data_IF_071598872596
#
_entry.id   IF_071598872596
#
_cell.length_a   1.000
_cell.length_b   1.000
_cell.length_c   1.000
_cell.angle_alpha   90.00
_cell.angle_beta   90.00
_cell.angle_gamma   90.00
#
_symmetry.space_group_name_H-M   'P 1'
#
loop_
_entity.id
_entity.type
_entity.pdbx_description
1 polymer ?
#
# COMPACT_ATOMS: atom_id res chain seq x y z
N UNK A 1 -15.24 14.65 20.89
CA UNK A 1 -15.00 14.88 18.87
C UNK A 1 -15.40 13.36 18.64
N UNK A 2 -15.75 13.24 18.14
CA UNK A 2 -15.64 12.10 16.98
C UNK A 2 -14.75 11.96 16.30
N UNK A 3 -13.89 10.90 16.62
CA UNK A 3 -12.73 10.46 15.78
C UNK A 3 -13.14 10.35 14.58
N UNK A 4 -12.24 11.33 13.46
CA UNK A 4 -12.54 10.54 11.89
C UNK A 4 -12.00 9.49 11.43
N UNK A 5 -13.41 9.01 10.93
CA UNK A 5 -13.00 7.31 10.64
C UNK A 5 -12.03 7.55 9.46
N UNK A 6 -10.96 6.70 9.59
CA UNK A 6 -9.86 6.65 8.46
C UNK A 6 -10.72 5.90 6.83
N UNK A 7 -10.71 6.81 5.98
CA UNK A 7 -10.86 5.69 4.89
C UNK A 7 -9.90 5.45 3.73
N UNK A 8 -10.32 4.35 3.18
CA UNK A 8 -9.24 3.58 2.40
C UNK A 8 -10.02 3.70 1.07
N UNK A 9 -8.93 3.88 0.08
CA UNK A 9 -8.94 4.08 -1.70
C UNK A 9 -8.00 2.93 -2.15
N UNK A 10 -8.65 2.27 -3.16
CA UNK A 10 -7.88 1.69 -4.37
C UNK A 10 -8.49 1.63 -5.40
N UNK A 11 -7.97 1.71 -6.55
CA UNK A 11 -8.42 2.08 -7.92
C UNK A 11 -6.73 0.83 -8.88
N UNK A 12 -7.75 0.74 -9.85
CA UNK A 12 -6.91 -0.34 -11.09
C UNK A 12 -6.22 0.82 -12.09
N UNK A 13 -4.81 0.66 -12.03
CA UNK A 13 -3.52 1.69 -13.37
C UNK A 13 -3.53 0.76 -14.06
N UNK A 14 -3.32 1.63 -14.62
CA UNK A 14 -2.63 0.49 -16.58
C UNK A 14 -1.46 0.88 -16.14
N UNK A 15 -0.16 -0.10 -16.96
CA UNK A 15 1.35 0.55 -16.30
C UNK A 15 1.91 1.54 -17.16
N UNK A 16 0.61 2.51 -17.28
CA UNK A 16 1.61 4.40 -17.16
C UNK A 16 0.96 4.70 -16.09
N UNK A 17 0.24 3.86 -15.00
CA UNK A 17 -0.02 4.91 -13.70
C UNK A 17 -1.36 5.39 -13.80
N UNK A 18 -2.25 5.01 -15.32
CA UNK A 18 -3.28 6.44 -15.78
C UNK A 18 -4.32 5.40 -14.90
N UNK A 19 -5.23 6.12 -13.89
CA UNK A 19 -6.25 4.84 -13.59
C UNK A 19 -7.46 4.30 -14.47
N UNK A 20 -7.67 3.66 -14.15
CA UNK A 20 -8.98 2.71 -15.23
C UNK A 20 -10.37 3.69 -14.06
N UNK A 21 -11.20 3.62 -15.21
CA UNK A 21 -12.38 4.50 -15.16
C UNK A 21 -13.64 3.35 -14.66
N UNK A 22 -14.10 3.75 -13.63
CA UNK A 22 -15.10 2.29 -12.98
C UNK A 22 -14.53 1.31 -12.04
N UNK A 23 -13.29 2.02 -11.35
CA UNK A 23 -12.71 0.61 -11.06
C UNK A 23 -12.27 1.30 -9.07
N UNK A 24 -12.43 2.30 -8.99
CA UNK A 24 -12.41 2.74 -7.93
C UNK A 24 -12.80 2.29 -7.06
N UNK A 25 -12.53 2.00 -5.46
CA UNK A 25 -13.14 1.20 -4.64
C UNK A 25 -12.89 1.76 -3.44
N UNK A 26 -13.98 2.16 -2.15
CA UNK A 26 -13.52 2.48 -1.09
C UNK A 26 -13.66 0.93 -0.10
N UNK A 27 -12.76 0.65 0.27
CA UNK A 27 -12.54 -0.77 0.75
C UNK A 27 -13.40 -0.91 1.94
N UNK A 28 -13.59 -0.38 2.76
CA UNK A 28 -14.78 -0.79 3.58
C UNK A 28 -16.30 -0.87 3.47
N UNK A 29 -16.55 0.16 2.55
CA UNK A 29 -17.69 0.43 1.50
C UNK A 29 -18.14 -0.92 0.65
N UNK A 30 -17.04 -1.16 -0.28
CA UNK A 30 -17.37 -1.69 -1.47
C UNK A 30 -16.96 -3.48 -1.05
N UNK A 31 -16.38 -3.20 0.08
CA UNK A 31 -16.12 -5.29 0.74
C UNK A 31 -16.64 -4.65 1.96
N UNK A 32 -18.29 -5.41 2.41
CA UNK A 32 -18.86 -4.85 3.64
C UNK A 32 -17.92 -6.42 4.11
N UNK A 33 -17.85 -5.98 5.72
CA UNK A 33 -17.22 -6.67 6.50
C UNK A 33 -15.57 -6.84 6.23
N UNK A 34 -15.02 -5.75 5.35
CA UNK A 34 -13.77 -5.76 5.68
C UNK A 34 -13.22 -4.50 6.40
N UNK A 35 -12.60 -4.64 7.22
CA UNK A 35 -12.35 -3.29 8.62
C UNK A 35 -10.38 -3.37 8.37
N UNK A 36 -10.50 -1.82 8.23
CA UNK A 36 -8.55 -1.79 7.97
C UNK A 36 -8.20 -1.60 9.37
N UNK A 37 -7.21 -2.36 9.92
CA UNK A 37 -6.48 -2.27 10.94
C UNK A 37 -4.92 -1.65 10.58
N UNK A 38 -3.77 -1.36 9.65
CA UNK A 38 -3.11 -1.08 9.60
C UNK A 38 -2.51 -0.74 8.58
N UNK A 39 -1.24 0.10 8.05
CA UNK A 39 -0.54 -0.37 6.83
C UNK A 39 0.85 0.29 7.13
N UNK A 40 1.60 -0.26 6.92
CA UNK A 40 3.10 0.33 6.95
C UNK A 40 3.74 0.71 5.55
N UNK A 41 4.58 1.11 5.71
CA UNK A 41 5.39 1.88 4.64
C UNK A 41 5.11 2.91 3.65
N UNK A 42 3.78 3.76 4.62
CA UNK A 42 3.65 4.90 3.32
C UNK A 42 4.68 6.34 3.12
N UNK A 43 5.31 6.27 4.68
CA UNK A 43 6.85 7.20 4.49
C UNK A 43 7.69 6.52 4.40
N UNK A 44 8.18 5.47 3.96
CA UNK A 44 9.54 4.41 3.72
C UNK A 44 9.59 5.04 2.08
N UNK A 45 11.03 4.94 1.77
CA UNK A 45 11.30 4.92 0.43
C UNK A 45 12.78 4.10 0.31
N UNK A 46 12.48 3.93 -0.89
CA UNK A 46 13.52 2.93 -0.99
C UNK A 46 15.05 3.54 -1.29
N UNK A 47 16.20 2.65 -1.60
CA UNK A 47 17.24 3.03 -1.27
C UNK A 47 17.72 3.89 -3.06
N UNK A 48 18.25 4.66 -2.91
CA UNK A 48 18.83 5.67 -3.94
C UNK A 48 19.58 4.52 -5.02
N UNK A 49 19.11 4.49 -6.41
CA UNK A 49 19.30 3.30 -7.20
C UNK A 49 21.13 4.07 -8.20
N UNK A 50 22.10 3.62 -8.15
CA UNK A 50 23.25 3.83 -9.35
C UNK A 50 23.67 4.82 -8.78
N UNK A 51 23.82 4.16 -7.17
CA UNK A 51 25.22 5.13 -6.76
C UNK A 51 26.53 4.09 -6.76
N UNK A 52 27.49 5.01 -7.01
CA UNK A 52 28.54 4.23 -6.69
C UNK A 52 29.71 4.84 -6.17
N UNK A 53 30.67 4.27 -5.39
CA UNK A 53 31.42 4.79 -4.57
C UNK A 53 32.91 3.83 -4.53
N UNK A 54 34.04 4.88 -4.48
CA UNK A 54 35.47 4.50 -4.68
C UNK A 54 36.39 4.84 -3.49
N UNK A 55 36.96 3.81 -3.24
CA UNK A 55 37.82 4.00 -2.32
C UNK A 55 38.92 4.38 -2.38
N UNK A 56 40.12 5.54 -2.36
CA UNK A 56 40.99 5.52 -2.31
C UNK A 56 42.28 5.26 -1.20
N UNK A 57 43.10 4.60 -1.40
CA UNK A 57 44.42 4.42 -0.58
C UNK A 57 44.95 5.63 0.10
N UNK A 58 44.94 6.70 -0.53
CA UNK A 58 45.15 7.82 -0.17
C UNK A 58 44.77 9.22 0.61
N UNK A 59 43.55 9.12 0.69
CA UNK A 59 42.55 9.64 0.95
C UNK A 59 41.42 9.55 1.97
N UNK A 60 41.50 10.27 3.12
CA UNK A 60 39.97 9.81 3.72
C UNK A 60 38.81 9.54 3.56
N UNK A 61 37.95 8.59 3.98
CA UNK A 61 36.26 8.28 3.27
C UNK A 61 36.58 7.88 1.86
N UNK A 62 35.25 7.67 1.40
CA UNK A 62 35.04 7.51 0.06
C UNK A 62 34.49 8.86 -1.07
N UNK A 63 34.85 8.24 -2.27
CA UNK A 63 33.97 8.99 -3.38
C UNK A 63 33.10 8.50 -3.79
N UNK A 64 31.83 9.42 -3.61
CA UNK A 64 30.66 8.87 -3.92
C UNK A 64 30.17 9.59 -5.30
N UNK A 65 29.70 8.58 -6.13
CA UNK A 65 29.34 9.48 -7.20
C UNK A 65 27.63 8.95 -7.24
N UNK A 66 26.50 10.17 -7.03
CA UNK A 66 25.21 10.02 -6.83
C UNK A 66 24.54 10.80 -8.18
N UNK A 67 23.65 10.07 -8.77
CA UNK A 67 22.69 10.52 -9.78
C UNK A 67 21.88 12.14 -9.82
N UNK A 68 22.35 12.66 -10.79
CA UNK A 68 21.65 14.16 -10.34
C UNK A 68 20.15 14.29 -10.00
N UNK A 69 19.46 13.13 -10.39
CA UNK A 69 18.07 12.38 -10.08
C UNK A 69 18.27 11.35 -9.88
N UNK A 70 17.86 11.24 -8.75
CA UNK A 70 17.79 10.01 -7.92
C UNK A 70 16.40 9.32 -8.55
N UNK A 71 16.58 7.97 -8.51
CA UNK A 71 15.55 7.34 -9.00
C UNK A 71 16.05 6.11 -7.67
N UNK A 72 14.62 5.91 -7.54
CA UNK A 72 14.55 4.95 -6.09
C UNK A 72 13.94 3.39 -6.24
N UNK A 73 14.82 2.62 -5.34
CA UNK A 73 14.34 1.13 -5.25
C UNK A 73 12.80 0.97 -4.66
N UNK A 74 12.28 -0.47 -5.59
CA UNK A 74 11.04 -0.40 -5.02
C UNK A 74 11.26 -1.06 -3.70
N UNK A 75 9.88 -0.77 -2.73
CA UNK A 75 9.75 -1.00 -1.54
C UNK A 75 8.90 -1.81 -1.10
N UNK A 76 8.71 -2.56 -0.15
CA UNK A 76 7.38 -3.32 0.52
C UNK A 76 6.65 -2.49 1.78
N UNK A 77 5.04 -2.52 1.56
CA UNK A 77 4.27 -2.45 2.04
C UNK A 77 3.54 -3.58 2.85
N UNK A 78 3.15 -2.95 4.13
CA UNK A 78 2.16 -4.54 4.87
C UNK A 78 0.91 -4.13 5.23
N UNK A 79 0.07 -4.29 4.31
CA UNK A 79 -1.20 -4.05 4.85
C UNK A 79 -2.17 -5.33 5.62
N UNK A 80 -2.37 -4.79 6.90
CA UNK A 80 -3.14 -5.34 7.65
C UNK A 80 -4.81 -5.26 7.63
N UNK A 81 -5.59 -6.40 7.63
CA UNK A 81 -6.62 -5.88 7.65
C UNK A 81 -7.70 -7.26 8.30
N UNK A 82 -9.15 -6.56 8.72
CA UNK A 82 -10.27 -7.85 9.24
C UNK A 82 -11.04 -8.29 8.34
N UNK A 83 -11.30 -9.12 8.36
CA UNK A 83 -12.88 -9.90 7.41
C UNK A 83 -13.47 -10.36 8.50
N UNK A 84 -14.72 -9.39 8.91
CA UNK A 84 -15.31 -9.57 10.32
C UNK A 84 -16.72 -10.15 9.76
N UNK A 85 -17.77 -10.88 10.73
CA UNK A 85 -19.12 -11.75 9.94
C UNK A 85 -19.29 -12.91 9.38
N UNK A 86 -20.37 -13.42 9.20
CA UNK A 86 -20.69 -14.25 8.48
C UNK A 86 -20.72 -14.51 7.17
N UNK A 87 -20.03 -13.64 6.41
CA UNK A 87 -19.67 -13.65 5.06
C UNK A 87 -18.65 -13.52 4.95
N UNK A 88 -17.59 -14.04 6.20
CA UNK A 88 -15.71 -13.11 6.01
C UNK A 88 -14.91 -14.14 5.24
N UNK A 89 -15.55 -14.86 4.92
CA UNK A 89 -14.35 -16.05 4.07
C UNK A 89 -15.17 -15.53 2.26
N UNK A 90 -15.75 -15.22 1.92
CA UNK A 90 -16.45 -14.53 0.52
C UNK A 90 -16.18 -13.26 0.52
N UNK A 91 -15.90 -12.04 1.61
CA UNK A 91 -15.53 -10.96 1.33
C UNK A 91 -14.01 -11.15 0.99
N UNK A 92 -13.48 -11.89 2.16
CA UNK A 92 -12.49 -12.21 1.81
C UNK A 92 -11.53 -12.91 0.15
N UNK A 93 -12.39 -13.55 -0.21
CA UNK A 93 -12.30 -14.19 -1.75
C UNK A 93 -12.11 -13.01 -2.72
N UNK A 94 -13.34 -12.16 -2.81
CA UNK A 94 -13.44 -11.25 -3.78
C UNK A 94 -12.61 -10.11 -3.39
N UNK A 95 -12.10 -9.50 -2.48
CA UNK A 95 -10.82 -8.45 -1.73
C UNK A 95 -9.93 -9.30 -2.60
N UNK A 96 -9.22 -10.30 -2.67
CA UNK A 96 -8.16 -11.43 -3.07
C UNK A 96 -8.09 -10.71 -4.51
N UNK A 97 -8.97 -11.13 -4.82
CA UNK A 97 -9.63 -11.25 -6.65
C UNK A 97 -9.50 -9.85 -7.38
N UNK A 98 -9.85 -8.61 -6.54
CA UNK A 98 -9.60 -7.46 -6.48
C UNK A 98 -8.10 -6.94 -6.63
N UNK A 99 -7.85 -7.65 -5.82
CA UNK A 99 -6.41 -7.05 -5.25
C UNK A 99 -5.16 -7.57 -6.33
N UNK A 100 -5.30 -9.09 -7.08
CA UNK A 100 -4.33 -9.56 -7.48
C UNK A 100 -4.77 -9.18 -8.94
N UNK A 101 -5.35 -8.41 -9.73
CA UNK A 101 -5.36 -7.97 -10.90
C UNK A 101 -4.28 -7.39 -11.36
N UNK A 102 -3.41 -6.97 -10.60
CA UNK A 102 -2.46 -6.00 -11.02
C UNK A 102 -1.79 -5.04 -10.50
N UNK A 103 -1.57 -3.73 -10.99
CA UNK A 103 -1.46 -2.39 -10.40
C UNK A 103 -2.29 -1.94 -9.97
N UNK A 104 -2.22 -1.16 -8.45
CA UNK A 104 -3.67 -0.46 -8.37
C UNK A 104 -2.36 0.36 -7.60
N UNK A 105 -3.36 1.95 -7.65
CA UNK A 105 -3.63 2.67 -6.87
C UNK A 105 -4.06 2.96 -5.07
N UNK A 106 -2.77 3.12 -4.14
CA UNK A 106 -3.57 3.12 -2.75
C UNK A 106 -3.26 4.19 -2.12
N UNK A 107 -3.98 4.88 -1.40
CA UNK A 107 -4.46 5.73 -1.10
C UNK A 107 -5.39 5.94 0.86
N UNK A 108 -5.08 6.29 1.94
CA UNK A 108 -5.86 6.68 2.67
C UNK A 108 -6.49 8.11 2.90
N UNK A 109 -7.10 8.39 4.07
CA UNK A 109 -7.72 10.09 4.17
C UNK A 109 -6.72 10.37 5.46
N UNK A 110 -6.31 9.87 5.85
CA UNK A 110 -5.08 10.24 6.91
C UNK A 110 -3.77 10.27 6.45
N UNK A 111 -3.12 10.42 5.92
CA UNK A 111 -1.68 10.29 4.99
C UNK A 111 -1.68 11.82 3.58
N UNK A 112 -2.54 11.32 2.89
CA UNK A 112 -2.54 11.81 1.70
C UNK A 112 -1.72 11.59 0.39
N UNK A 113 -1.36 10.09 1.31
CA UNK A 113 -0.27 9.75 0.01
C UNK A 113 -0.33 8.65 -0.47
N UNK A 114 -0.38 8.75 -1.72
CA UNK A 114 -0.69 7.67 -2.98
C UNK A 114 0.33 6.76 -2.91
N UNK A 115 0.41 5.46 -2.69
CA UNK A 115 1.30 4.63 -3.91
C UNK A 115 0.93 3.63 -4.95
N UNK A 116 1.83 3.23 -5.80
CA UNK A 116 1.02 2.63 -6.72
C UNK A 116 1.91 1.37 -6.21
N UNK A 117 0.89 0.47 -5.98
CA UNK A 117 1.18 -1.21 -5.44
C UNK A 117 0.61 -2.03 -6.32
N UNK A 118 1.35 -3.13 -6.02
CA UNK A 118 0.82 -5.13 -6.68
C UNK A 118 0.97 -6.05 -5.78
N UNK A 119 0.12 -6.83 -5.77
CA UNK A 119 0.43 -7.59 -4.64
C UNK A 119 1.81 -9.04 -4.38
N UNK A 120 2.01 -9.30 -3.71
CA UNK A 120 4.04 -9.61 -4.08
C UNK A 120 3.46 -10.67 -2.75
N UNK A 121 4.23 -11.92 -2.77
CA UNK A 121 3.74 -13.25 -2.09
C UNK A 121 3.22 -13.63 -1.69
N UNK A 122 3.12 -14.75 -0.72
CA UNK A 122 1.96 -15.31 -0.35
C UNK A 122 0.88 -14.82 0.47
N UNK A 123 -0.16 -15.44 0.63
CA UNK A 123 -1.49 -14.59 1.91
C UNK A 123 -1.48 -15.68 2.38
N UNK A 124 -1.22 -15.27 3.89
CA UNK A 124 -1.74 -16.29 4.57
C UNK A 124 -2.75 -15.15 6.03
N UNK A 125 -3.42 -16.21 6.61
CA UNK A 125 -4.16 -15.70 7.53
C UNK A 125 -3.49 -16.14 8.93
N UNK A 126 -2.94 -14.47 9.16
CA UNK A 126 -2.53 -14.26 10.61
C UNK A 126 -3.10 -14.84 11.89
N UNK A 127 -4.30 -14.11 11.71
CA UNK A 127 -5.28 -14.66 13.06
C UNK A 127 -6.83 -14.59 12.47
N UNK A 128 -7.33 -15.75 13.18
CA UNK A 128 -8.47 -15.82 13.51
C UNK A 128 -9.09 -16.49 14.49
N UNK A 129 -10.75 -15.66 14.66
CA UNK A 129 -11.67 -15.96 15.76
C UNK A 129 -13.12 -16.13 15.46
N UNK A 130 -13.35 -17.42 15.92
CA UNK A 130 -14.74 -18.28 15.47
C UNK A 130 -16.00 -18.45 16.09
N UNK A 131 -14.89 -18.15 17.65
CA UNK A 131 -15.60 -18.23 18.80
C UNK A 131 -15.74 -16.94 19.23
N UNK A 132 -17.33 -16.63 20.18
CA UNK A 132 -17.26 -15.16 21.01
C UNK A 132 -18.52 -14.73 20.01
N UNK A 133 -18.43 -13.48 20.49
CA UNK A 133 -20.09 -12.59 19.09
C UNK A 133 -19.41 -11.82 18.00
N UNK A 134 -18.19 -11.64 17.73
CA UNK A 134 -18.15 -11.41 16.31
C UNK A 134 -16.97 -12.31 15.67
N UNK A 135 -17.03 -13.24 14.83
CA UNK A 135 -15.79 -13.89 14.10
C UNK A 135 -15.44 -13.34 13.13
N UNK A 136 -14.02 -13.56 13.32
CA UNK A 136 -12.80 -12.39 12.29
C UNK A 136 -11.75 -13.50 11.91
N UNK A 137 -11.28 -12.72 10.44
CA UNK A 137 -10.03 -13.34 10.53
C UNK A 137 -9.09 -12.21 9.57
N UNK A 138 -7.69 -12.21 10.30
CA UNK A 138 -6.92 -10.96 10.59
C UNK A 138 -6.11 -11.64 9.03
N UNK A 139 -5.85 -11.07 8.08
CA UNK A 139 -4.44 -11.24 7.08
C UNK A 139 -3.76 -9.88 7.09
N UNK A 140 -2.55 -9.96 6.79
CA UNK A 140 -1.44 -9.07 6.26
C UNK A 140 -1.26 -9.63 5.15
N UNK A 141 -1.37 -8.32 4.23
CA UNK A 141 -0.51 -8.94 2.77
C UNK A 141 0.23 -7.94 2.06
N UNK A 142 1.33 -8.51 1.69
CA UNK A 142 2.19 -7.74 1.15
C UNK A 142 2.43 -7.17 0.47
N UNK A 143 2.30 -5.91 -0.11
CA UNK A 143 1.90 -5.09 -1.45
C UNK A 143 3.55 -4.19 -1.59
N UNK A 144 3.91 -4.81 -3.05
CA UNK A 144 5.05 -3.90 -3.46
C UNK A 144 4.82 -2.73 -4.18
N UNK A 145 5.26 -1.73 -3.50
CA UNK A 145 5.70 -0.18 -3.92
C UNK A 145 6.48 -0.29 -4.76
N UNK A 146 6.57 0.33 -6.18
CA UNK A 146 6.95 -0.23 -7.36
C UNK A 146 7.54 1.18 -8.03
N UNK A 147 7.08 2.31 -6.87
CA UNK A 147 7.90 3.68 -7.62
C UNK A 147 8.93 3.98 -6.19
N UNK A 148 9.12 2.98 -5.28
CA UNK A 148 9.80 3.16 -4.40
C UNK A 148 9.55 4.21 -3.47
N UNK A 149 8.79 5.58 -2.88
CA UNK A 149 8.15 6.24 -2.54
C UNK A 149 6.87 6.16 -2.56
N UNK A 150 6.02 7.17 -2.02
CA UNK A 150 4.71 7.45 -2.16
C UNK A 150 4.69 8.92 -2.59
N UNK A 151 3.49 9.65 -3.14
CA UNK A 151 3.14 10.53 -4.09
C UNK A 151 2.17 11.17 -3.30
N UNK A 152 2.52 12.49 -2.66
CA UNK A 152 1.90 13.45 -1.68
C UNK A 152 0.63 13.97 -2.92
N UNK A 153 -0.70 13.76 -2.23
CA UNK A 153 -2.00 14.08 -3.42
C UNK A 153 -2.21 15.59 -2.21
N UNK A 154 -2.43 16.39 -3.22
CA UNK A 154 -3.21 17.87 -2.91
C UNK A 154 -4.56 17.41 -2.15
N UNK A 155 -5.03 18.05 -1.13
CA UNK A 155 -6.18 17.99 -0.78
C UNK A 155 -7.36 18.42 -1.39
N UNK A 156 -8.29 17.99 -1.51
CA UNK A 156 -9.65 18.44 -2.44
C UNK A 156 -9.90 20.10 -2.16
N UNK A 157 -9.79 20.68 -1.38
CA UNK A 157 -9.76 22.14 -0.70
C UNK A 157 -8.72 23.03 -1.04
N UNK A 158 -7.84 22.35 -1.95
CA UNK A 158 -6.47 23.10 -2.82
C UNK A 158 -6.85 23.27 -4.29
N UNK A 159 -7.91 22.63 -4.85
CA UNK A 159 -8.21 22.15 -5.90
C UNK A 159 -9.45 23.36 -7.05
N UNK A 160 -9.42 24.38 -6.20
CA UNK A 160 -9.70 25.54 -6.48
C UNK A 160 -9.62 26.08 -8.05
#
# INVERSE_FOLDING_TARGET
>A
MAEEEIKFYMQEVNKDYVPKDGTLKDLEVDFKGLKYSSCSGFDSVGDIKNTYEEDYKDSDGVRAYIPSVPAYSATDMKLTVFFIGEDRCKVRDNFISYISKGLHSFWDTKRYKKAYVYLKDKIELEDSSWKGSIPYLKYTFTLRNVLGKCINMKLQTEQK
#
